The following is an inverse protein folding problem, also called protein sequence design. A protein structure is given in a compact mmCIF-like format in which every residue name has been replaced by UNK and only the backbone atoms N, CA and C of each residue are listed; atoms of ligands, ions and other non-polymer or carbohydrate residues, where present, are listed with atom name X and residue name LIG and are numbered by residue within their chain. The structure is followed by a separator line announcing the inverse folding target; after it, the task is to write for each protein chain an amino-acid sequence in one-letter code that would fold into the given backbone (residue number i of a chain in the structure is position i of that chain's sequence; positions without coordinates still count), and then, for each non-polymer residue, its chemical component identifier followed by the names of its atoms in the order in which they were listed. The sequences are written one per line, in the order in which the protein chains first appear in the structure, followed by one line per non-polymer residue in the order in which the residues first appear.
data_IF_966659167511
#
_entry.id   IF_966659167511
#
_cell.length_a   1.000
_cell.length_b   1.000
_cell.length_c   1.000
_cell.angle_alpha   90.00
_cell.angle_beta   90.00
_cell.angle_gamma   90.00
#
_symmetry.space_group_name_H-M   'P 1'
#
loop_
_entity.id
_entity.type
_entity.pdbx_description
1 polymer ?
#
# COMPACT_ATOMS: atom_id res chain seq x y z
N UNK A 1 2.07 -16.40 -17.67
CA UNK A 1 2.30 -16.09 -16.14
C UNK A 1 2.68 -14.48 -16.45
N UNK A 2 1.68 -13.65 -15.68
CA UNK A 2 2.01 -12.14 -16.12
C UNK A 2 3.24 -11.81 -14.73
N UNK A 3 4.00 -10.81 -15.37
CA UNK A 3 4.82 -9.93 -14.77
C UNK A 3 4.34 -9.38 -13.39
N UNK A 4 4.51 -9.36 -12.60
CA UNK A 4 3.82 -9.11 -10.83
C UNK A 4 5.00 -8.01 -11.02
N UNK A 5 4.60 -6.55 -11.08
CA UNK A 5 6.39 -5.67 -10.26
C UNK A 5 5.22 -5.05 -8.96
N UNK A 6 6.30 -5.61 -8.31
CA UNK A 6 6.29 -5.02 -6.74
C UNK A 6 7.36 -4.11 -6.53
N UNK A 7 6.16 -2.74 -6.38
CA UNK A 7 7.11 -1.58 -6.10
C UNK A 7 6.86 -1.64 -4.43
N UNK A 8 8.44 -1.30 -3.60
CA UNK A 8 8.09 -1.47 -2.03
C UNK A 8 8.62 -0.09 -1.63
N UNK A 9 8.01 0.17 -0.86
CA UNK A 9 9.00 1.43 0.62
C UNK A 9 9.30 0.40 1.77
N UNK A 10 10.07 0.84 2.23
CA UNK A 10 10.97 0.68 3.75
C UNK A 10 10.41 1.55 4.68
N UNK A 11 10.43 1.84 5.52
CA UNK A 11 9.84 2.41 6.92
C UNK A 11 11.14 1.96 7.80
N UNK A 12 11.44 2.32 8.75
CA UNK A 12 12.50 1.91 9.70
C UNK A 12 12.55 2.74 10.79
N UNK A 13 12.44 2.29 11.96
CA UNK A 13 12.12 2.75 13.18
C UNK A 13 13.16 3.51 13.82
N UNK A 14 13.05 5.00 14.73
CA UNK A 14 14.11 5.09 14.73
C UNK A 14 14.49 6.70 13.71
N UNK A 15 14.09 6.45 12.59
CA UNK A 15 14.12 7.67 11.33
C UNK A 15 13.90 9.11 11.73
N UNK A 16 12.56 9.11 12.37
CA UNK A 16 12.12 10.06 13.19
C UNK A 16 11.04 9.27 14.58
N UNK A 17 10.47 9.92 14.92
CA UNK A 17 9.43 9.75 16.34
C UNK A 17 8.51 8.31 16.17
N UNK A 18 9.06 7.64 14.28
CA UNK A 18 8.39 6.38 14.20
C UNK A 18 9.04 4.84 14.98
N UNK A 19 7.96 4.34 15.97
CA UNK A 19 7.79 3.12 16.39
C UNK A 19 8.29 1.87 15.99
N UNK A 20 7.78 1.77 14.48
CA UNK A 20 7.77 0.47 13.79
C UNK A 20 8.73 0.70 12.72
N UNK A 21 9.35 -0.98 12.61
CA UNK A 21 10.33 -0.99 11.41
C UNK A 21 9.13 -1.87 10.24
N UNK A 22 8.95 -1.33 9.00
CA UNK A 22 8.36 -2.15 8.11
C UNK A 22 8.19 -1.76 6.91
N UNK A 23 7.75 -2.54 6.40
CA UNK A 23 7.76 -2.58 4.42
C UNK A 23 6.31 -2.54 4.20
N UNK A 24 5.93 -1.76 2.95
CA UNK A 24 4.79 -1.50 1.88
C UNK A 24 5.44 -1.87 0.74
N UNK A 25 4.21 -3.09 0.47
CA UNK A 25 4.30 -3.29 -0.99
C UNK A 25 3.05 -2.95 -1.66
N UNK A 26 3.08 -2.64 -3.15
CA UNK A 26 2.01 -2.68 -3.94
C UNK A 26 1.99 -3.69 -4.89
N UNK A 27 0.61 -4.35 -4.84
CA UNK A 27 0.94 -5.46 -5.58
C UNK A 27 -0.22 -5.15 -6.96
N UNK A 28 0.02 -5.09 -8.01
CA UNK A 28 -0.82 -4.45 -9.53
C UNK A 28 -0.66 -5.71 -10.45
N UNK A 29 -2.16 -6.17 -11.08
CA UNK A 29 -2.41 -6.60 -11.65
C UNK A 29 -2.92 -5.92 -12.58
N UNK A 30 -2.48 -6.74 -14.03
CA UNK A 30 -2.69 -6.09 -15.87
C UNK A 30 -5.42 -6.42 -15.63
N UNK A 31 -5.98 -6.08 -15.77
CA UNK A 31 -7.10 -6.23 -16.38
C UNK A 31 -7.36 -6.76 -17.57
N UNK A 32 -8.17 -7.33 -17.83
CA UNK A 32 -8.67 -7.88 -19.45
C UNK A 32 -8.25 -6.87 -20.28
N UNK A 33 -8.61 -5.15 -19.95
CA UNK A 33 -8.11 -4.36 -21.17
C UNK A 33 -6.93 -3.44 -20.94
N UNK A 34 -5.94 -4.79 -20.41
CA UNK A 34 -4.14 -4.54 -20.62
C UNK A 34 -3.70 -3.24 -19.48
N UNK A 35 -4.71 -2.74 -18.68
CA UNK A 35 -4.75 -1.79 -17.58
C UNK A 35 -4.26 -2.37 -16.59
N UNK A 36 -2.99 -1.47 -15.81
CA UNK A 36 -1.79 -2.35 -15.07
C UNK A 36 -2.81 -1.24 -13.69
N UNK A 37 -3.16 -1.86 -12.97
CA UNK A 37 -4.09 -1.43 -11.59
C UNK A 37 -3.54 -2.27 -10.16
N UNK A 38 -3.31 -1.36 -9.29
CA UNK A 38 -2.81 -1.82 -7.82
C UNK A 38 -4.44 -2.46 -7.49
N UNK A 39 -4.15 -3.98 -6.45
CA UNK A 39 -5.19 -4.56 -6.44
C UNK A 39 -5.35 -4.33 -5.25
N UNK A 40 -3.63 -4.59 -4.10
CA UNK A 40 -3.65 -4.91 -2.98
C UNK A 40 -2.19 -4.10 -2.11
N UNK A 41 -2.26 -3.90 -1.46
CA UNK A 41 -1.16 -3.58 -0.49
C UNK A 41 -1.16 -4.61 0.87
N UNK A 42 0.84 -5.06 0.55
CA UNK A 42 1.18 -5.43 1.21
C UNK A 42 1.93 -4.85 2.73
N UNK A 43 1.68 -5.64 3.78
CA UNK A 43 2.42 -4.44 5.19
C UNK A 43 3.19 -6.04 5.84
N UNK A 44 4.62 -5.76 5.46
CA UNK A 44 5.51 -6.75 5.98
C UNK A 44 6.21 -5.77 7.36
N UNK A 45 6.15 -6.57 8.56
CA UNK A 45 7.06 -6.40 10.35
C UNK A 45 7.87 -7.45 10.24
N UNK A 46 8.91 -7.33 9.82
CA UNK A 46 9.62 -8.17 9.84
C UNK A 46 10.62 -8.39 11.58
N UNK A 47 10.29 -7.51 12.32
CA UNK A 47 10.03 -7.74 13.89
C UNK A 47 9.27 -8.88 14.23
N UNK A 48 7.74 -9.13 14.10
CA UNK A 48 7.38 -9.96 14.42
C UNK A 48 6.55 -10.84 13.14
N UNK A 49 7.36 -11.04 12.14
CA UNK A 49 7.03 -11.31 10.90
C UNK A 49 5.39 -11.50 10.39
N UNK A 50 5.04 -10.61 10.84
CA UNK A 50 3.38 -10.47 10.64
C UNK A 50 3.49 -9.82 9.29
N UNK A 51 2.64 -10.10 8.30
CA UNK A 51 2.11 -9.90 6.93
C UNK A 51 0.89 -9.19 6.73
N UNK A 52 0.52 -8.15 6.62
CA UNK A 52 -1.03 -7.68 6.53
C UNK A 52 -1.25 -7.14 5.06
N UNK A 53 -2.40 -7.98 4.61
CA UNK A 53 -2.41 -7.84 3.29
C UNK A 53 -4.10 -7.01 3.37
N UNK A 54 -3.78 -6.01 2.50
CA UNK A 54 -5.26 -5.20 2.41
C UNK A 54 -5.44 -4.90 0.63
N UNK A 55 -6.93 -4.95 0.58
CA UNK A 55 -7.35 -4.68 -0.70
C UNK A 55 -6.96 -2.72 -0.56
N UNK A 56 -6.55 -2.72 -2.21
CA UNK A 56 -5.86 -1.15 -2.37
C UNK A 56 -7.04 -0.18 -2.14
N UNK A 57 -7.99 -0.59 -2.91
CA UNK A 57 -9.07 0.60 -2.65
C UNK A 57 -10.19 0.72 -1.07
N UNK A 58 -9.59 -0.20 -0.23
CA UNK A 58 -9.87 0.17 0.99
C UNK A 58 -8.74 1.03 1.81
N UNK A 59 -7.47 0.24 1.80
CA UNK A 59 -6.23 1.33 2.24
C UNK A 59 -6.33 2.52 1.53
N UNK A 60 -6.46 2.59 0.63
CA UNK A 60 -6.48 3.83 -0.65
C UNK A 60 -7.41 5.07 0.17
N UNK A 61 -8.85 4.60 0.12
CA UNK A 61 -10.08 5.49 1.10
C UNK A 61 -9.26 5.78 2.19
N UNK A 62 -8.76 5.29 3.27
CA UNK A 62 -8.04 5.48 4.41
C UNK A 62 -7.25 6.39 4.27
N UNK A 63 -6.22 6.50 3.30
CA UNK A 63 -4.87 7.04 2.89
C UNK A 63 -5.68 8.64 2.86
N UNK A 64 -6.64 8.89 1.91
CA UNK A 64 -7.39 9.73 1.72
C UNK A 64 -7.92 10.41 2.63
N UNK A 65 -8.37 10.05 4.01
CA UNK A 65 -8.60 9.74 4.99
C UNK A 65 -10.07 10.16 4.81
N UNK A 66 -10.74 8.89 4.31
CA UNK A 66 -12.66 8.30 4.42
C UNK A 66 -12.63 8.12 5.09
N UNK A 67 -13.54 7.99 6.40
CA UNK A 67 -13.90 7.60 7.72
C UNK A 67 -14.68 6.29 7.88
N UNK A 68 -14.67 5.71 6.73
CA UNK A 68 -15.04 4.51 6.98
C UNK A 68 -14.80 3.17 7.66
N UNK A 69 -15.07 2.97 8.77
CA UNK A 69 -13.72 1.65 9.33
C UNK A 69 -14.44 0.43 8.82
N UNK A 70 -13.81 -0.31 8.17
CA UNK A 70 -13.78 -1.38 7.90
C UNK A 70 -13.05 -2.01 9.12
N UNK A 71 -14.19 -2.94 10.00
CA UNK A 71 -13.80 -4.06 10.67
C UNK A 71 -14.13 -5.46 10.37
N UNK A 72 -13.39 -5.95 10.01
CA UNK A 72 -13.61 -7.76 9.35
C UNK A 72 -13.05 -8.46 11.24
N UNK A 73 -13.55 -9.28 11.19
CA UNK A 73 -12.97 -10.45 11.79
C UNK A 73 -10.74 -10.64 12.65
N UNK A 74 -10.42 -10.42 11.71
CA UNK A 74 -8.93 -10.57 11.83
C UNK A 74 -8.40 -9.42 11.34
N UNK A 75 -8.88 -8.19 11.06
CA UNK A 75 -8.33 -6.48 10.45
C UNK A 75 -9.31 -5.68 11.09
N UNK A 76 -8.35 -4.84 11.25
CA UNK A 76 -9.11 -3.85 12.12
C UNK A 76 -7.81 -2.41 11.53
N UNK A 77 -8.93 -1.72 11.31
CA UNK A 77 -8.14 -0.27 10.46
C UNK A 77 -8.47 1.08 11.29
N UNK A 78 -8.11 1.27 12.05
CA UNK A 78 -8.80 3.03 12.55
C UNK A 78 -7.81 3.79 12.45
N UNK A 79 -8.64 5.15 12.29
CA UNK A 79 -7.40 6.51 12.22
C UNK A 79 -7.78 6.85 13.57
N UNK A 80 -6.10 7.22 13.84
CA UNK A 80 -5.62 8.15 14.60
C UNK A 80 -5.56 9.33 15.10
N UNK A 81 -4.98 10.18 16.19
CA UNK A 81 -4.31 11.39 15.90
C UNK A 81 -2.83 11.34 15.10
N UNK A 82 -2.31 10.17 15.33
CA UNK A 82 -0.91 9.99 15.13
C UNK A 82 -0.64 9.37 13.15
N UNK A 83 -1.98 9.49 13.01
CA UNK A 83 -2.34 8.46 11.34
C UNK A 83 -2.97 7.13 11.78
N UNK A 84 -2.53 6.07 10.85
CA UNK A 84 -3.54 4.98 10.57
C UNK A 84 -3.07 3.69 11.53
N UNK A 85 -3.97 4.03 12.40
CA UNK A 85 -3.69 2.42 13.52
C UNK A 85 -4.40 1.25 12.15
N UNK A 86 -3.20 0.17 12.68
CA UNK A 86 -2.90 -1.19 11.45
C UNK A 86 -3.39 -2.40 12.73
N UNK A 87 -4.48 -3.09 12.75
CA UNK A 87 -3.83 -4.58 13.54
C UNK A 87 -4.66 -5.49 12.32
N UNK A 88 -3.63 -6.74 12.38
CA UNK A 88 -4.28 -8.48 12.56
C UNK A 88 -3.94 -9.38 13.79
N UNK A 89 -4.63 -10.43 14.09
CA UNK A 89 -4.61 -11.31 15.11
C UNK A 89 -3.93 -10.37 16.31
N UNK A 90 -4.57 -9.74 16.56
CA UNK A 90 -3.82 -8.94 18.12
C UNK A 90 -2.66 -7.71 17.82
N UNK A 91 -1.91 -8.18 16.73
CA UNK A 91 -0.56 -7.49 16.81
C UNK A 91 -0.90 -5.93 16.11
N UNK A 92 -0.22 -4.88 16.11
CA UNK A 92 -0.67 -3.92 15.36
C UNK A 92 0.14 -2.36 15.36
N UNK A 93 0.49 -1.28 14.76
CA UNK A 93 1.31 -0.68 14.51
C UNK A 93 0.71 0.69 13.92
N UNK A 94 0.98 1.65 13.58
CA UNK A 94 0.60 2.77 13.41
C UNK A 94 1.40 3.04 12.06
N UNK A 95 0.68 3.55 11.20
CA UNK A 95 1.65 4.16 10.11
C UNK A 95 0.97 5.61 10.01
N UNK A 96 2.37 6.01 10.42
CA UNK A 96 1.69 7.89 10.49
C UNK A 96 2.08 8.45 9.42
N UNK A 97 1.31 9.37 9.71
CA UNK A 97 0.84 10.81 8.49
C UNK A 97 1.64 10.99 7.04
N UNK A 98 3.06 11.01 7.67
CA UNK A 98 4.09 10.98 6.50
C UNK A 98 4.38 9.65 5.50
N UNK A 99 4.23 8.50 6.44
CA UNK A 99 4.16 7.52 5.80
C UNK A 99 2.86 7.15 4.95
N UNK A 100 1.69 7.56 5.45
CA UNK A 100 0.64 7.59 4.61
C UNK A 100 0.85 8.24 3.31
N UNK A 101 1.69 9.56 2.96
CA UNK A 101 1.30 9.98 1.85
C UNK A 101 2.94 9.37 1.20
N UNK A 102 3.82 9.08 1.80
CA UNK A 102 5.12 8.22 0.80
C UNK A 102 3.72 7.30 0.17
N UNK A 103 3.07 6.59 0.76
CA UNK A 103 2.78 4.98 -0.06
C UNK A 103 1.48 5.80 -1.22
N UNK A 104 1.00 6.73 -0.50
CA UNK A 104 -0.03 7.60 -1.88
C UNK A 104 0.67 7.83 -2.86
N UNK A 105 1.84 8.32 -2.88
CA UNK A 105 3.12 8.81 -3.92
C UNK A 105 3.33 8.14 -4.54
N UNK A 106 3.66 6.86 -3.68
CA UNK A 106 4.28 5.33 -4.49
C UNK A 106 3.36 5.06 -5.98
N UNK A 107 2.07 5.18 -5.51
CA UNK A 107 0.84 4.88 -5.85
C UNK A 107 0.47 5.54 -7.18
N UNK A 108 0.65 6.63 -6.86
CA UNK A 108 0.44 7.57 -8.43
C UNK A 108 1.48 7.34 -8.83
N UNK A 109 2.72 7.17 -8.46
CA UNK A 109 3.96 6.85 -9.38
C UNK A 109 4.31 5.59 -10.49
N UNK A 110 3.38 4.76 -9.83
CA UNK A 110 3.08 3.42 -10.00
C UNK A 110 2.60 3.69 -11.51
N UNK A 111 3.36 3.73 -12.74
CA UNK A 111 2.42 3.83 -13.74
C UNK A 111 0.68 2.88 -14.09
N UNK A 112 -0.05 3.30 -13.95
CA UNK A 112 -1.57 2.69 -15.00
C UNK A 112 -1.05 3.32 -16.23
N UNK A 113 -0.65 2.40 -16.39
CA UNK A 113 0.00 2.18 -18.12
C UNK A 113 -1.48 1.38 -18.57
N UNK A 114 -2.54 2.35 -19.75
CA UNK A 114 -3.00 1.72 -21.02
C UNK A 114 -2.35 1.55 -22.15
N UNK A 115 -2.80 0.36 -22.94
CA UNK A 115 -1.72 -0.31 -24.03
C UNK A 115 -1.23 0.35 -24.78
N UNK A 116 -1.74 2.12 -24.84
CA UNK A 116 -1.85 2.62 -26.16
C UNK A 116 -0.39 3.30 -25.52
N UNK A 117 0.12 3.97 -24.93
CA UNK A 117 1.68 4.29 -24.58
C UNK A 117 3.22 3.76 -24.88
N UNK A 118 2.79 2.52 -25.49
CA UNK A 118 3.66 1.38 -25.77
C UNK A 118 4.01 1.78 -27.43
N UNK A 119 2.98 2.29 -27.77
CA UNK A 119 3.24 2.11 -29.26
C UNK A 119 3.56 3.31 -30.15
N UNK A 120 3.87 4.46 -29.32
CA UNK A 120 4.59 5.91 -29.66
C UNK A 120 6.29 5.60 -29.02
N UNK A 121 6.87 5.17 -29.86
CA UNK A 121 7.97 5.16 -29.37
C UNK A 121 8.50 4.95 -31.22
N UNK A 122 9.01 6.20 -31.58
CA UNK A 122 9.91 6.21 -33.19
C UNK A 122 10.95 5.10 -32.76
N UNK A 123 10.99 4.33 -33.63
CA UNK A 123 12.30 3.69 -34.34
C UNK A 123 12.84 4.81 -34.62
N UNK A 124 14.46 5.32 -34.26
CA UNK A 124 15.20 5.57 -34.88
C UNK A 124 16.23 4.62 -35.10
#
# INVERSE_FOLDING_TARGET
MGIEKMETLRFRKGCKNWDTTYEVSLISEYTPDLEKKITHAALFRPETNQNIRIPWGVLEGYLNGEKTPLAGKDLSIKPTAAGLYLMRNGSGFTMHKDQMRAVLSMAEKTPMESPQQIKNQPSE
#
